data_IF_719875675722
#
_entry.id   IF_719875675722
#
_cell.length_a   1.000
_cell.length_b   1.000
_cell.length_c   1.000
_cell.angle_alpha   90.00
_cell.angle_beta   90.00
_cell.angle_gamma   90.00
#
_symmetry.space_group_name_H-M   'P 1'
#
loop_
_entity.id
_entity.type
_entity.pdbx_description
1 polymer ?
#
# COMPACT_ATOMS: atom_id res chain seq x y z
N UNK A 1 -5.14 23.66 -16.01
CA UNK A 1 -3.58 23.03 -15.45
C UNK A 1 -3.61 22.62 -14.16
N UNK A 2 -4.26 22.95 -13.11
CA UNK A 2 -4.25 21.66 -11.91
C UNK A 2 -4.68 20.79 -11.97
N UNK A 3 -5.95 20.33 -12.27
CA UNK A 3 -6.41 18.93 -12.20
C UNK A 3 -6.06 18.29 -13.50
N UNK A 4 -4.44 18.27 -14.21
CA UNK A 4 -4.02 17.31 -14.91
C UNK A 4 -2.95 17.01 -14.00
N UNK A 5 -2.02 18.28 -13.44
CA UNK A 5 -1.22 17.48 -12.42
C UNK A 5 -1.86 16.64 -11.08
N UNK A 6 -2.87 16.90 -10.54
CA UNK A 6 -3.45 15.97 -9.51
C UNK A 6 -3.91 14.69 -10.42
N UNK A 7 -4.32 14.30 -11.80
CA UNK A 7 -4.33 13.54 -12.13
C UNK A 7 -3.26 12.40 -12.73
N UNK A 8 -2.16 12.85 -12.87
CA UNK A 8 -0.63 12.13 -12.58
C UNK A 8 -0.20 11.86 -11.61
N UNK A 9 -0.23 12.64 -10.95
CA UNK A 9 0.44 12.74 -9.22
C UNK A 9 -0.77 11.00 -8.57
N UNK A 10 -1.94 11.28 -8.70
CA UNK A 10 -3.53 9.70 -8.93
C UNK A 10 -2.47 8.63 -9.00
N UNK A 11 -2.53 8.66 -10.57
CA UNK A 11 -1.84 7.90 -11.15
C UNK A 11 -0.90 7.26 -10.55
N UNK A 12 0.00 7.89 -10.53
CA UNK A 12 1.66 7.35 -10.18
C UNK A 12 1.29 7.07 -8.96
N UNK A 13 1.18 7.59 -7.73
CA UNK A 13 0.62 7.39 -6.53
C UNK A 13 -0.37 6.37 -6.32
N UNK A 14 -1.18 5.87 -6.66
CA UNK A 14 -2.47 5.09 -7.00
C UNK A 14 -1.53 3.34 -7.47
N UNK A 15 -0.61 3.96 -9.01
CA UNK A 15 0.45 2.52 -8.89
C UNK A 15 1.48 2.11 -8.04
N UNK A 16 1.94 3.09 -7.48
CA UNK A 16 2.82 2.93 -6.63
C UNK A 16 2.93 2.14 -5.36
N UNK A 17 1.41 2.21 -4.88
CA UNK A 17 0.50 2.00 -3.94
C UNK A 17 0.06 0.16 -4.40
N UNK A 18 -0.35 0.35 -5.62
CA UNK A 18 -1.01 -0.75 -6.00
C UNK A 18 0.39 -2.20 -6.10
N UNK A 19 1.68 -1.76 -7.05
CA UNK A 19 2.87 -2.73 -7.09
C UNK A 19 3.13 -2.65 -5.99
N UNK A 20 3.25 -1.57 -4.80
CA UNK A 20 4.03 -2.22 -3.30
C UNK A 20 3.43 -3.24 -2.73
N UNK A 21 1.73 -3.06 -2.63
CA UNK A 21 0.93 -3.87 -1.80
C UNK A 21 0.94 -5.47 -2.56
N UNK A 22 1.10 -5.34 -3.93
CA UNK A 22 0.77 -6.91 -4.31
C UNK A 22 2.04 -7.48 -4.18
N UNK A 23 3.60 -6.95 -3.97
CA UNK A 23 4.56 -7.24 -3.94
C UNK A 23 4.71 -7.93 -2.38
N UNK A 24 4.23 -7.48 -1.43
CA UNK A 24 4.11 -7.61 0.13
C UNK A 24 2.81 -9.02 0.15
N UNK A 25 1.82 -9.06 -0.42
CA UNK A 25 0.87 -9.66 -0.69
C UNK A 25 1.49 -11.43 -1.22
N UNK A 26 2.36 -11.04 -2.30
CA UNK A 26 3.54 -12.20 -2.58
C UNK A 26 4.07 -13.04 -1.19
N UNK A 27 4.68 -12.35 -0.88
CA UNK A 27 5.41 -13.12 0.36
C UNK A 27 5.26 -12.02 1.66
N UNK A 28 4.23 -12.64 2.59
CA UNK A 28 3.75 -11.74 3.44
C UNK A 28 4.69 -12.07 4.81
N UNK A 29 5.81 -13.21 4.68
CA UNK A 29 6.57 -13.61 5.83
C UNK A 29 7.98 -12.70 5.35
N UNK A 30 8.25 -12.37 4.54
CA UNK A 30 9.22 -11.17 3.91
C UNK A 30 9.18 -10.15 4.21
N UNK A 31 7.69 -9.48 4.07
CA UNK A 31 7.00 -8.70 4.85
C UNK A 31 6.67 -8.29 6.37
N UNK A 32 6.65 -9.38 6.84
CA UNK A 32 6.50 -9.30 8.42
C UNK A 32 7.88 -9.19 9.04
N UNK A 33 8.85 -9.66 8.12
CA UNK A 33 10.15 -9.24 8.64
C UNK A 33 10.76 -7.88 8.84
N UNK A 34 10.49 -7.74 7.41
CA UNK A 34 10.39 -6.11 7.55
C UNK A 34 9.80 -5.12 8.34
N UNK A 35 8.84 -5.53 8.38
CA UNK A 35 7.90 -5.11 10.21
C UNK A 35 8.94 -4.79 11.38
N UNK A 36 9.07 -6.10 11.29
CA UNK A 36 10.24 -6.66 12.74
C UNK A 36 11.15 -5.30 12.83
N UNK A 37 11.82 -5.33 11.73
CA UNK A 37 12.74 -4.28 11.74
C UNK A 37 13.20 -3.33 12.35
N UNK A 38 11.69 -2.48 12.38
CA UNK A 38 11.37 -1.25 12.54
C UNK A 38 11.29 -1.36 14.40
N UNK A 39 11.00 -2.55 14.31
CA UNK A 39 10.82 -2.81 16.49
C UNK A 39 9.64 -1.51 17.00
N UNK A 40 9.13 -1.31 16.33
CA UNK A 40 7.75 -0.54 16.72
C UNK A 40 6.78 -1.27 17.49
N UNK A 41 6.33 -2.65 16.61
CA UNK A 41 5.67 -3.20 17.17
C UNK A 41 5.72 -4.92 17.30
N UNK A 42 5.34 -5.66 18.23
CA UNK A 42 5.55 -7.05 18.45
C UNK A 42 4.90 -7.94 17.83
N UNK A 43 5.11 -9.52 17.87
CA UNK A 43 3.90 -10.62 18.00
C UNK A 43 3.00 -10.33 18.85
N UNK A 44 1.63 -10.39 18.36
CA UNK A 44 1.20 -11.02 17.04
C UNK A 44 0.45 -9.92 16.42
N UNK A 45 1.09 -8.90 16.59
CA UNK A 45 0.58 -7.46 15.56
C UNK A 45 1.15 -7.87 14.59
N UNK A 46 2.99 -7.83 14.35
CA UNK A 46 3.16 -8.10 13.32
C UNK A 46 2.82 -8.44 12.04
N UNK A 47 2.52 -9.85 11.97
CA UNK A 47 1.78 -10.75 11.23
C UNK A 47 0.15 -10.31 11.18
N UNK A 48 -0.49 -9.87 11.69
CA UNK A 48 -1.44 -9.21 11.81
C UNK A 48 -1.43 -8.00 10.68
N UNK A 49 -0.28 -7.01 10.94
CA UNK A 49 -0.20 -6.04 10.09
C UNK A 49 0.51 -6.31 8.63
N UNK A 50 1.19 -7.47 8.89
CA UNK A 50 1.84 -8.07 7.41
C UNK A 50 0.82 -8.74 6.24
N UNK A 51 -0.33 -9.00 6.98
CA UNK A 51 -1.74 -9.90 6.33
C UNK A 51 -2.06 -8.75 6.31
N UNK A 52 -3.06 -7.86 6.56
CA UNK A 52 -4.31 -6.75 5.91
C UNK A 52 -3.38 -5.61 5.86
N UNK A 53 -2.58 -5.05 5.91
CA UNK A 53 -1.47 -3.44 5.24
C UNK A 53 -1.61 -3.73 3.63
N UNK A 54 -1.38 -4.48 3.20
CA UNK A 54 -1.09 -4.65 2.20
C UNK A 54 -2.47 -5.01 0.67
N UNK A 55 -3.47 -5.42 1.83
CA UNK A 55 -4.65 -5.55 1.24
C UNK A 55 -5.36 -3.59 1.38
N UNK A 56 -5.14 -3.22 2.12
CA UNK A 56 -5.33 -1.72 2.82
C UNK A 56 -4.86 -1.12 1.73
N UNK A 57 -3.29 -1.48 1.12
CA UNK A 57 -2.64 -0.41 0.30
C UNK A 57 -3.08 -0.69 -1.25
N UNK A 58 -3.31 -2.09 -1.51
CA UNK A 58 -3.74 -2.11 -3.07
C UNK A 58 -5.13 -1.68 -3.66
N UNK A 59 -6.37 -1.67 -2.47
CA UNK A 59 -7.54 -0.43 -2.13
C UNK A 59 -7.50 0.53 -2.21
N UNK A 60 -6.66 1.33 -1.46
CA UNK A 60 -6.28 2.60 -1.16
C UNK A 60 -5.63 3.10 -2.63
N UNK A 61 -4.90 2.61 -3.09
CA UNK A 61 -4.35 2.60 -4.97
C UNK A 61 -5.13 2.51 -5.74
N UNK A 62 -6.11 1.76 -5.75
CA UNK A 62 -7.64 1.43 -6.22
C UNK A 62 -8.41 2.88 -6.52
N UNK A 63 -8.69 3.15 -5.34
CA UNK A 63 -9.39 4.04 -5.19
C UNK A 63 -8.79 5.33 -5.63
N UNK A 64 -7.77 5.44 -5.28
CA UNK A 64 -6.76 6.90 -5.58
C UNK A 64 -6.68 6.71 -7.16
N UNK A 65 -7.21 5.35 -7.81
CA UNK A 65 -6.49 5.60 -9.64
C UNK A 65 -8.10 6.17 -10.13
N UNK A 66 -9.25 5.46 -9.43
CA UNK A 66 -10.90 5.33 -9.77
C UNK A 66 -11.52 6.97 -9.51
N UNK A 67 -11.00 7.46 -8.50
CA UNK A 67 -11.53 9.00 -8.15
C UNK A 67 -12.10 9.67 -8.63
N UNK A 68 -13.03 9.97 -9.20
CA UNK A 68 -13.36 10.98 -9.62
C UNK A 68 -13.86 12.25 -10.02
N UNK A 69 -13.25 12.81 -8.20
CA UNK A 69 -13.61 14.29 -7.56
C UNK A 69 -12.19 15.23 -7.91
N UNK A 70 -11.34 14.70 -9.30
CA UNK A 70 -10.43 15.43 -9.27
C UNK A 70 -10.49 16.34 -10.36
#
# INVERSE_FOLDING_TARGET
MKSWLVFFASLAFGALFLWSGILKIKDPISFADAIRNFRLVGDPITPALAHFLPWLEVFAGLAVMIDRTR
#
